data_IF_938101789248
#
_entry.id   IF_938101789248
#
_cell.length_a   1.000
_cell.length_b   1.000
_cell.length_c   1.000
_cell.angle_alpha   90.00
_cell.angle_beta   90.00
_cell.angle_gamma   90.00
#
_symmetry.space_group_name_H-M   'P 1'
#
loop_
_entity.id
_entity.type
_entity.pdbx_description
1 polymer ?
#
# COMPACT_ATOMS: atom_id res chain seq x y z
N UNK A 1 -24.82 -39.22 19.22
CA UNK A 1 -23.97 -38.50 20.23
C UNK A 1 -24.25 -36.58 20.10
N UNK A 2 -25.21 -36.67 19.71
CA UNK A 2 -25.62 -34.87 20.13
C UNK A 2 -27.29 -35.29 20.91
N UNK A 3 -26.98 -34.91 22.22
CA UNK A 3 -28.42 -35.31 23.07
C UNK A 3 -28.90 -33.73 22.59
N UNK A 4 -29.81 -33.43 21.71
CA UNK A 4 -30.89 -32.36 21.59
C UNK A 4 -30.90 -31.26 21.71
N UNK A 5 -28.90 -30.62 22.40
CA UNK A 5 -28.64 -29.28 22.45
C UNK A 5 -28.77 -28.76 21.46
N UNK A 6 -29.18 -27.45 21.29
CA UNK A 6 -29.11 -26.54 19.95
C UNK A 6 -28.42 -25.28 20.76
N UNK A 7 -27.93 -24.35 20.30
CA UNK A 7 -27.26 -24.60 18.66
C UNK A 7 -26.48 -25.90 19.11
N UNK A 8 -25.76 -26.85 17.71
CA UNK A 8 -25.58 -28.04 17.68
C UNK A 8 -23.33 -27.40 17.53
N UNK A 9 -23.51 -25.67 17.55
CA UNK A 9 -22.08 -25.51 17.61
C UNK A 9 -22.01 -24.38 18.90
N UNK A 10 -22.46 -24.32 19.93
CA UNK A 10 -22.15 -23.27 20.96
C UNK A 10 -20.39 -22.37 21.02
N UNK A 11 -20.28 -22.33 19.52
CA UNK A 11 -18.99 -21.20 19.43
C UNK A 11 -19.18 -19.76 19.46
N UNK A 12 -18.55 -19.12 20.12
CA UNK A 12 -18.52 -17.48 19.78
C UNK A 12 -18.15 -17.24 18.67
N UNK A 13 -18.90 -16.61 17.61
CA UNK A 13 -17.93 -16.02 16.49
C UNK A 13 -16.90 -15.32 16.73
N UNK A 14 -15.74 -15.85 16.17
CA UNK A 14 -14.55 -14.95 16.34
C UNK A 14 -14.36 -13.86 15.33
N UNK A 15 -14.28 -12.66 15.89
CA UNK A 15 -13.91 -11.63 15.14
C UNK A 15 -12.95 -11.85 14.22
N UNK A 16 -12.82 -11.29 13.18
CA UNK A 16 -11.42 -11.35 12.33
C UNK A 16 -10.58 -10.15 12.68
N UNK A 17 -9.56 -10.52 13.07
CA UNK A 17 -8.67 -9.41 13.55
C UNK A 17 -7.86 -9.00 12.51
N UNK A 18 -8.16 -8.78 11.29
CA UNK A 18 -7.24 -8.34 10.41
C UNK A 18 -8.38 -7.95 9.41
N UNK A 19 -8.25 -6.90 8.29
CA UNK A 19 -8.43 -6.75 6.98
C UNK A 19 -8.74 -7.97 5.70
N UNK A 20 -9.97 -8.15 5.32
CA UNK A 20 -9.52 -9.38 4.51
C UNK A 20 -9.07 -9.23 2.95
N UNK A 21 -9.39 -8.09 3.18
CA UNK A 21 -9.04 -7.24 1.71
C UNK A 21 -7.02 -7.37 1.83
N UNK A 22 -6.66 -6.65 2.59
CA UNK A 22 -5.41 -6.97 3.01
C UNK A 22 -4.21 -8.16 3.14
N UNK A 23 -5.14 -9.11 3.54
CA UNK A 23 -4.57 -10.70 3.76
C UNK A 23 -4.81 -11.15 2.34
N UNK A 24 -5.61 -10.93 1.95
CA UNK A 24 -5.90 -11.49 -0.10
C UNK A 24 -4.58 -11.37 -0.69
N UNK A 25 -4.00 -9.73 -0.21
CA UNK A 25 -2.95 -9.19 -1.18
C UNK A 25 -2.09 -10.23 -0.95
N UNK A 26 -1.57 -9.73 0.25
CA UNK A 26 -0.75 -10.60 1.06
C UNK A 26 -0.39 -12.06 0.58
N UNK A 27 -1.59 -12.76 0.78
CA UNK A 27 -1.49 -14.32 0.11
C UNK A 27 -1.38 -14.52 -1.31
N UNK A 28 -2.04 -13.46 -2.20
CA UNK A 28 -1.65 -13.38 -3.59
C UNK A 28 0.05 -13.45 -3.96
N UNK A 29 0.51 -12.54 -3.19
CA UNK A 29 1.86 -11.98 -3.87
C UNK A 29 2.65 -12.93 -3.27
N UNK A 30 2.54 -13.59 -1.55
CA UNK A 30 3.58 -14.88 -1.21
C UNK A 30 2.79 -16.05 -1.84
N UNK A 31 2.13 -16.37 -2.81
CA UNK A 31 2.34 -17.35 -3.83
C UNK A 31 3.05 -17.14 -5.02
N UNK A 32 2.95 -15.59 -5.61
CA UNK A 32 3.75 -15.15 -6.55
C UNK A 32 5.04 -15.37 -6.16
N UNK A 33 5.60 -14.49 -4.41
CA UNK A 33 7.08 -15.00 -4.34
C UNK A 33 7.33 -16.41 -4.28
N UNK A 34 6.41 -17.39 -3.70
CA UNK A 34 7.13 -18.83 -3.66
C UNK A 34 7.32 -19.11 -4.77
N UNK A 35 6.44 -19.17 -6.28
CA UNK A 35 6.59 -19.52 -7.21
C UNK A 35 7.57 -19.19 -7.91
N UNK A 36 8.19 -18.05 -7.87
CA UNK A 36 9.90 -17.73 -8.28
C UNK A 36 10.69 -17.93 -7.39
N UNK A 37 10.47 -18.19 -6.51
CA UNK A 37 11.79 -19.02 -5.38
C UNK A 37 11.79 -20.42 -6.17
N UNK A 38 10.84 -21.07 -6.18
CA UNK A 38 11.09 -22.03 -6.84
C UNK A 38 11.87 -22.47 -8.61
N UNK A 39 11.18 -20.99 -9.41
CA UNK A 39 11.98 -21.18 -10.30
C UNK A 39 13.66 -20.88 -10.45
N UNK A 40 13.96 -19.76 -9.11
CA UNK A 40 15.82 -19.76 -9.00
C UNK A 40 16.44 -21.00 -9.52
N UNK A 41 16.52 -22.12 -8.73
CA UNK A 41 17.59 -23.20 -9.47
C UNK A 41 17.50 -23.32 -10.40
N UNK A 42 16.68 -23.11 -11.93
CA UNK A 42 16.78 -23.68 -13.15
C UNK A 42 17.70 -22.26 -13.93
N UNK A 43 17.81 -21.41 -13.07
CA UNK A 43 18.54 -20.03 -13.75
C UNK A 43 20.24 -20.10 -13.86
N UNK A 44 21.02 -20.38 -14.79
CA UNK A 44 22.27 -20.68 -14.80
C UNK A 44 23.05 -19.36 -14.15
N UNK A 45 24.23 -20.18 -13.37
CA UNK A 45 25.39 -18.80 -13.37
C UNK A 45 24.99 -17.61 -12.10
N UNK A 46 25.93 -16.60 -12.12
CA UNK A 46 26.14 -15.46 -11.98
C UNK A 46 24.43 -14.58 -12.00
N UNK A 47 24.11 -14.79 -13.21
CA UNK A 47 22.81 -13.92 -13.35
C UNK A 47 22.19 -14.13 -12.34
N UNK A 48 21.68 -15.44 -11.70
CA UNK A 48 20.16 -15.49 -10.60
C UNK A 48 20.32 -14.75 -9.77
N UNK A 49 21.27 -13.82 -8.83
CA UNK A 49 21.52 -13.18 -8.23
C UNK A 49 20.98 -11.74 -8.57
N UNK A 50 20.98 -11.08 -9.76
CA UNK A 50 20.66 -10.04 -10.26
C UNK A 50 19.07 -10.10 -10.85
N UNK A 51 19.19 -11.50 -11.35
CA UNK A 51 17.38 -11.85 -11.76
C UNK A 51 16.34 -11.79 -10.41
N UNK A 52 16.54 -12.73 -9.68
CA UNK A 52 16.03 -12.83 -8.28
C UNK A 52 16.12 -11.47 -7.38
N UNK A 53 16.89 -10.98 -6.89
CA UNK A 53 16.88 -9.30 -6.35
C UNK A 53 16.45 -8.52 -6.95
N UNK A 54 15.89 -8.38 -8.97
CA UNK A 54 14.97 -7.28 -9.72
C UNK A 54 13.53 -8.18 -9.32
N UNK A 55 13.40 -9.58 -9.38
CA UNK A 55 11.86 -10.16 -9.58
C UNK A 55 11.61 -9.28 -8.24
N UNK A 56 12.52 -9.87 -6.94
CA UNK A 56 11.92 -9.28 -5.24
C UNK A 56 11.52 -7.88 -5.03
N UNK A 57 12.57 -7.48 -6.05
CA UNK A 57 12.24 -5.68 -5.16
C UNK A 57 11.19 -5.40 -6.60
N UNK A 58 10.50 -6.11 -7.57
CA UNK A 58 9.50 -5.39 -8.17
C UNK A 58 8.32 -6.15 -7.67
N UNK A 59 8.37 -7.28 -7.15
CA UNK A 59 7.02 -7.68 -6.05
C UNK A 59 6.91 -6.79 -4.94
N UNK A 60 8.06 -6.48 -4.46
CA UNK A 60 7.80 -5.51 -3.56
C UNK A 60 7.50 -4.42 -3.10
N UNK A 61 7.76 -3.52 -4.69
CA UNK A 61 7.49 -2.36 -4.92
C UNK A 61 5.68 -2.87 -5.16
N UNK A 62 5.44 -3.67 -5.79
CA UNK A 62 3.74 -4.20 -6.23
C UNK A 62 3.03 -4.12 -4.97
N UNK A 63 3.28 -4.80 -4.05
CA UNK A 63 2.68 -5.59 -3.48
C UNK A 63 2.57 -4.43 -2.19
N UNK A 64 3.25 -2.74 -2.34
CA UNK A 64 3.39 -1.84 -1.61
C UNK A 64 2.25 -0.78 -1.93
N UNK A 65 2.06 -1.13 -3.58
CA UNK A 65 1.04 -0.12 -4.26
C UNK A 65 0.34 -0.89 -3.91
N UNK A 66 -0.30 -1.94 -3.97
CA UNK A 66 -1.87 -2.48 -3.28
C UNK A 66 -2.20 -2.33 -2.46
N UNK A 67 -1.31 -3.07 -1.15
CA UNK A 67 -1.80 -2.82 0.33
C UNK A 67 -1.84 -1.55 0.63
N UNK A 68 -0.84 -0.44 0.28
CA UNK A 68 -1.28 0.96 0.75
C UNK A 68 -2.52 1.31 0.21
N UNK A 69 -3.17 1.60 -0.47
CA UNK A 69 -4.38 1.56 -1.62
C UNK A 69 -5.78 1.20 -0.34
N UNK A 70 -5.31 -0.05 0.67
CA UNK A 70 -6.59 -0.70 1.16
C UNK A 70 -6.09 -0.55 2.69
N UNK A 71 -5.15 0.19 3.31
CA UNK A 71 -4.61 0.41 4.35
C UNK A 71 -5.55 1.64 4.92
N UNK A 72 -5.92 1.69 6.10
CA UNK A 72 -6.77 2.66 6.89
C UNK A 72 -5.35 3.42 8.10
N UNK A 73 -4.10 2.73 7.64
CA UNK A 73 -3.39 3.58 8.13
C UNK A 73 -2.20 5.03 7.56
N UNK A 74 -2.86 5.68 7.06
CA UNK A 74 -2.28 6.64 6.10
C UNK A 74 -2.19 8.19 7.38
N UNK A 75 -2.95 8.40 8.01
CA UNK A 75 -3.17 9.01 9.31
C UNK A 75 -3.41 8.64 10.74
N UNK A 76 -2.54 8.71 11.69
CA UNK A 76 -3.15 7.72 12.84
C UNK A 76 -3.00 8.53 13.77
N UNK A 77 -3.77 8.92 15.04
CA UNK A 77 -4.12 9.45 16.15
C UNK A 77 -3.94 8.19 16.97
N UNK A 78 -3.83 8.76 18.60
CA UNK A 78 -4.20 8.13 19.60
C UNK A 78 -4.19 9.24 20.67
N UNK A 79 -5.27 8.62 21.89
CA UNK A 79 -5.55 9.44 22.78
C UNK A 79 -6.23 8.85 24.26
N UNK A 80 -5.55 8.62 25.30
CA UNK A 80 -5.92 8.21 26.57
C UNK A 80 -6.85 8.95 26.74
N UNK A 81 -8.62 8.80 27.28
CA UNK A 81 -9.10 9.97 28.21
C UNK A 81 -10.39 9.09 28.68
N UNK A 82 -10.84 10.12 30.17
CA UNK A 82 -11.86 9.28 30.77
C UNK A 82 -13.08 9.75 29.73
N UNK A 83 -13.97 8.84 29.83
CA UNK A 83 -15.42 9.52 28.78
C UNK A 83 -16.16 8.87 28.79
N UNK A 84 -17.54 9.23 28.40
CA UNK A 84 -18.66 8.93 28.76
C UNK A 84 -19.12 7.82 28.19
N UNK A 85 -19.90 6.65 28.34
CA UNK A 85 -19.66 5.76 27.34
C UNK A 85 -20.93 5.44 26.53
N UNK A 86 -21.97 5.24 26.98
CA UNK A 86 -23.28 5.27 26.59
C UNK A 86 -24.50 6.35 27.11
N UNK A 87 -25.60 6.43 26.24
CA UNK A 87 -26.46 7.14 26.83
C UNK A 87 -27.10 6.28 27.92
N UNK A 88 -28.19 7.37 29.20
CA UNK A 88 -28.21 7.06 30.35
C UNK A 88 -27.49 5.92 31.37
N UNK A 89 -26.19 6.15 31.44
CA UNK A 89 -25.58 6.11 32.30
C UNK A 89 -24.17 7.02 32.60
N UNK A 90 -24.34 7.21 34.01
CA UNK A 90 -23.04 8.07 34.32
C UNK A 90 -21.78 7.71 34.09
N UNK A 91 -21.04 6.29 33.70
CA UNK A 91 -20.46 5.66 34.66
C UNK A 91 -19.34 6.30 33.14
N UNK A 92 -18.07 6.64 33.94
CA UNK A 92 -17.21 6.94 33.40
C UNK A 92 -16.39 5.80 32.91
N UNK A 93 -15.43 5.49 31.71
CA UNK A 93 -14.83 4.46 30.96
C UNK A 93 -13.50 5.16 30.78
N UNK A 94 -12.18 4.56 31.27
CA UNK A 94 -10.58 4.76 31.14
C UNK A 94 -10.58 3.84 29.63
N UNK A 95 -10.25 4.48 28.10
CA UNK A 95 -10.50 4.44 27.09
C UNK A 95 -9.49 4.68 25.95
N UNK A 96 -8.42 4.27 25.51
CA UNK A 96 -8.16 4.51 24.16
C UNK A 96 -8.62 4.78 23.11
N UNK A 97 -8.32 6.15 23.17
CA UNK A 97 -9.78 6.29 21.29
C UNK A 97 -8.33 6.59 20.66
N UNK A 98 -8.56 5.66 19.06
CA UNK A 98 -7.48 5.58 18.28
C UNK A 98 -8.41 6.13 16.77
N UNK A 99 -8.00 6.78 16.44
CA UNK A 99 -8.21 7.18 14.62
C UNK A 99 -7.24 7.01 13.32
N UNK A 100 -7.99 6.25 12.74
CA UNK A 100 -7.22 5.38 11.36
C UNK A 100 -7.46 6.61 10.38
N UNK A 101 -7.25 7.09 9.98
CA UNK A 101 -7.44 7.82 8.06
C UNK A 101 -6.81 7.16 7.44
N UNK A 102 -7.60 6.60 6.25
CA UNK A 102 -7.23 6.33 5.43
C UNK A 102 -7.83 6.83 4.13
N UNK A 103 -7.65 6.25 2.83
CA UNK A 103 -7.95 6.65 1.71
C UNK A 103 -9.75 6.70 1.28
N UNK A 104 -10.31 5.77 1.67
CA UNK A 104 -11.72 5.38 1.38
C UNK A 104 -12.49 5.94 2.51
N UNK A 105 -11.99 5.70 3.69
CA UNK A 105 -12.54 5.88 4.61
C UNK A 105 -12.09 6.24 6.27
N UNK A 106 -12.37 6.33 7.30
CA UNK A 106 -12.12 6.49 8.34
C UNK A 106 -12.43 4.96 9.67
N UNK A 107 -11.67 4.78 10.49
CA UNK A 107 -11.97 3.35 11.39
C UNK A 107 -11.49 4.42 12.72
N UNK A 108 -12.29 3.88 13.69
CA UNK A 108 -12.53 4.89 14.81
C UNK A 108 -12.10 3.38 15.86
N UNK A 109 -11.18 3.20 16.58
CA UNK A 109 -10.93 2.25 17.62
C UNK A 109 -11.30 3.06 18.66
N UNK A 110 -11.81 2.36 20.17
CA UNK A 110 -12.25 2.09 21.58
C UNK A 110 -12.06 1.31 21.77
N UNK A 111 -10.42 1.10 22.78
CA UNK A 111 -10.59 -0.17 23.39
C UNK A 111 -10.27 0.80 25.16
N UNK A 112 -10.90 -0.38 25.66
CA UNK A 112 -10.77 -0.18 27.22
C UNK A 112 -9.47 -0.68 28.00
N UNK A 113 -8.94 0.53 28.96
CA UNK A 113 -7.56 -0.03 29.85
C UNK A 113 -8.52 -0.40 31.18
N UNK A 114 -8.61 -1.00 31.60
CA UNK A 114 -8.39 -2.69 31.14
C UNK A 114 -10.04 -3.04 30.18
N UNK A 115 -9.65 -3.71 29.62
CA UNK A 115 -10.90 -4.33 28.37
C UNK A 115 -11.98 -4.22 28.81
N UNK A 116 -12.39 -5.05 30.26
CA UNK A 116 -13.69 -5.18 30.56
C UNK A 116 -14.01 -4.21 31.59
N UNK A 117 -14.90 -3.82 31.44
CA UNK A 117 -15.15 -2.28 32.10
C UNK A 117 -16.82 -2.21 32.08
N UNK A 118 -17.41 -1.87 33.78
CA UNK A 118 -18.75 -1.39 33.56
C UNK A 118 -19.19 -3.18 33.13
N UNK A 119 -18.32 -4.58 33.04
CA UNK A 119 -19.48 -5.42 32.85
C UNK A 119 -19.30 -5.75 31.43
N UNK A 120 -19.08 -4.81 30.35
CA UNK A 120 -18.90 -4.82 29.25
C UNK A 120 -17.29 -5.33 28.34
N UNK A 121 -17.28 -5.62 27.60
CA UNK A 121 -16.02 -5.66 26.55
C UNK A 121 -15.63 -4.38 25.54
N UNK A 122 -15.13 -3.61 25.99
CA UNK A 122 -14.92 -2.60 25.23
C UNK A 122 -13.57 -2.81 24.26
N UNK A 123 -13.85 -3.31 22.64
CA UNK A 123 -13.11 -3.31 21.62
C UNK A 123 -14.00 -2.94 20.67
N UNK A 124 -14.11 -1.60 20.35
CA UNK A 124 -14.90 -1.23 19.32
C UNK A 124 -13.90 -1.01 18.16
N UNK A 125 -14.12 -1.44 16.80
CA UNK A 125 -13.55 -0.88 15.46
C UNK A 125 -14.54 -0.80 14.98
N UNK A 126 -14.77 0.57 14.53
CA UNK A 126 -16.01 0.86 13.31
C UNK A 126 -15.17 1.62 12.24
N UNK A 127 -15.83 0.81 11.03
CA UNK A 127 -14.97 1.86 9.72
C UNK A 127 -16.36 2.69 9.22
N UNK A 128 -16.40 4.03 8.91
CA UNK A 128 -17.22 4.73 7.99
C UNK A 128 -16.35 5.34 6.66
N UNK A 129 -16.77 4.66 5.38
CA UNK A 129 -16.25 4.77 4.66
C UNK A 129 -17.13 6.31 3.66
N UNK A 130 -16.00 6.93 3.09
CA UNK A 130 -16.41 7.97 2.04
C UNK A 130 -15.97 7.94 0.80
N UNK A 131 -15.86 6.17 0.35
CA UNK A 131 -15.58 6.33 -1.07
C UNK A 131 -17.11 6.72 -2.07
N UNK A 132 -16.59 7.31 -3.12
CA UNK A 132 -17.75 7.69 -4.01
C UNK A 132 -19.06 6.91 -4.10
N UNK A 133 -19.10 5.48 -3.90
CA UNK A 133 -20.05 4.82 -4.04
C UNK A 133 -20.73 4.51 -2.16
N UNK A 134 -20.00 5.05 -1.56
CA UNK A 134 -20.65 5.05 -0.29
C UNK A 134 -21.26 6.51 0.37
N UNK A 135 -21.92 6.44 0.90
CA UNK A 135 -23.19 7.81 1.82
C UNK A 135 -22.37 7.69 2.98
N UNK A 136 -21.33 8.67 3.90
CA UNK A 136 -20.97 8.44 5.00
C UNK A 136 -21.98 9.03 6.17
N UNK A 137 -22.90 9.83 5.62
CA UNK A 137 -23.69 10.34 6.27
C UNK A 137 -24.98 9.38 6.39
N UNK A 138 -25.33 8.35 5.76
CA UNK A 138 -26.20 7.46 5.91
C UNK A 138 -25.47 6.48 7.18
N UNK A 139 -24.37 5.98 6.92
CA UNK A 139 -23.42 5.64 7.67
C UNK A 139 -23.48 5.59 8.48
N UNK A 140 -22.98 7.21 9.57
CA UNK A 140 -23.28 7.55 10.79
C UNK A 140 -24.69 7.59 11.06
N UNK A 141 -25.67 7.91 10.33
CA UNK A 141 -27.04 7.80 10.73
C UNK A 141 -27.25 6.36 11.66
N UNK A 142 -27.23 5.31 11.24
CA UNK A 142 -26.75 3.70 10.90
C UNK A 142 -26.08 3.79 12.14
N UNK A 143 -24.95 4.48 12.68
CA UNK A 143 -24.25 4.08 13.68
C UNK A 143 -25.11 4.62 15.10
N UNK A 144 -25.73 5.97 14.84
CA UNK A 144 -26.33 6.41 15.91
C UNK A 144 -27.59 5.41 16.05
N UNK A 145 -28.70 4.81 15.41
CA UNK A 145 -29.75 4.25 15.33
C UNK A 145 -29.31 2.54 16.17
N UNK A 146 -27.92 2.40 15.81
CA UNK A 146 -27.42 0.99 16.48
C UNK A 146 -27.14 1.01 17.99
N UNK A 147 -26.82 2.70 18.23
CA UNK A 147 -26.08 3.33 19.73
C UNK A 147 -24.97 2.90 19.84
N UNK A 148 -24.04 3.37 18.93
CA UNK A 148 -22.59 2.84 18.92
C UNK A 148 -22.03 4.00 20.55
N UNK A 149 -21.15 3.53 20.86
CA UNK A 149 -20.66 4.60 22.28
C UNK A 149 -19.81 6.00 21.91
N UNK A 150 -20.33 7.01 22.66
CA UNK A 150 -20.46 8.20 22.86
C UNK A 150 -19.29 8.73 22.24
N UNK A 151 -17.55 8.30 22.60
CA UNK A 151 -17.09 8.79 21.98
C UNK A 151 -16.58 8.54 20.46
N UNK A 152 -17.17 7.48 20.23
CA UNK A 152 -17.05 7.27 18.55
C UNK A 152 -17.72 7.93 17.78
N UNK A 153 -19.28 8.21 18.20
CA UNK A 153 -20.12 8.97 17.48
C UNK A 153 -18.97 10.48 17.49
N UNK A 154 -18.87 11.11 18.60
CA UNK A 154 -18.36 12.61 18.46
C UNK A 154 -17.35 12.40 17.70
N UNK A 155 -16.32 11.69 17.29
CA UNK A 155 -15.18 11.81 16.43
C UNK A 155 -15.54 11.25 14.75
N UNK A 156 -16.79 10.88 14.57
CA UNK A 156 -17.27 9.93 13.57
C UNK A 156 -18.41 11.46 12.53
N UNK A 157 -18.87 12.30 13.59
CA UNK A 157 -19.31 13.22 13.67
C UNK A 157 -18.81 14.72 13.07
N UNK A 158 -17.47 14.63 13.34
CA UNK A 158 -16.22 16.02 13.16
C UNK A 158 -16.14 15.49 11.23
N UNK A 159 -16.43 14.29 10.91
CA UNK A 159 -16.37 13.74 9.63
C UNK A 159 -17.61 14.04 8.94
N UNK A 160 -18.57 14.05 9.13
CA UNK A 160 -19.77 14.19 8.27
C UNK A 160 -19.51 15.53 7.92
N UNK A 161 -20.90 15.83 6.45
CA UNK A 161 -20.43 16.54 5.69
C UNK A 161 -21.59 18.09 6.02
N UNK A 162 -22.18 17.87 7.09
CA UNK A 162 -22.43 19.15 7.20
C UNK A 162 -21.94 19.67 9.04
N UNK A 163 -20.47 19.38 9.20
CA UNK A 163 -19.81 19.47 10.21
C UNK A 163 -19.25 20.72 9.96
N UNK A 164 -19.04 21.52 11.22
CA UNK A 164 -18.73 23.43 10.65
C UNK A 164 -16.86 22.98 10.16
N UNK A 165 -16.47 21.73 10.85
CA UNK A 165 -14.96 21.94 10.53
C UNK A 165 -14.57 21.23 8.84
N UNK A 166 -15.29 21.20 8.50
CA UNK A 166 -15.65 20.39 6.59
C UNK A 166 -14.15 19.91 6.41
N UNK A 167 -13.72 19.49 7.01
CA UNK A 167 -12.59 18.34 7.18
C UNK A 167 -12.78 17.03 5.78
N UNK A 168 -14.72 16.77 6.06
CA UNK A 168 -14.62 15.82 4.88
C UNK A 168 -14.61 15.59 3.52
N UNK A 169 -14.62 16.91 2.71
CA UNK A 169 -14.88 17.13 1.93
C UNK A 169 -12.93 17.43 1.06
N UNK A 170 -12.27 17.86 2.23
CA UNK A 170 -10.64 17.74 2.29
C UNK A 170 -9.85 16.45 2.20
N UNK A 171 -10.56 15.59 2.95
CA UNK A 171 -10.05 14.05 3.38
C UNK A 171 -10.47 13.23 2.24
N UNK A 172 -11.84 13.11 1.57
CA UNK A 172 -12.56 12.70 0.54
C UNK A 172 -12.02 13.09 -0.40
N UNK A 173 -11.87 14.48 -1.17
CA UNK A 173 -11.03 14.68 -2.48
C UNK A 173 -9.51 14.40 -2.32
N UNK A 174 -8.78 14.73 -1.12
CA UNK A 174 -7.18 14.23 -1.41
C UNK A 174 -7.12 12.74 -1.64
N UNK A 175 -7.74 12.01 -0.30
CA UNK A 175 -7.77 10.42 -0.71
C UNK A 175 -8.39 9.88 -2.15
N UNK A 176 -8.99 10.40 -2.73
CA UNK A 176 -9.39 10.19 -4.48
C UNK A 176 -8.60 10.32 -5.32
N UNK A 177 -7.94 11.29 -5.01
CA UNK A 177 -7.08 11.30 -5.56
C UNK A 177 -5.67 11.18 -5.85
N UNK A 178 -5.13 10.76 -4.47
CA UNK A 178 -4.42 9.61 -4.00
C UNK A 178 -4.53 8.60 -4.40
N UNK A 179 -5.70 7.72 -4.21
CA UNK A 179 -6.12 6.15 -4.54
C UNK A 179 -5.96 5.98 -5.94
N UNK A 180 -6.17 7.52 -7.12
CA UNK A 180 -6.37 7.62 -8.22
C UNK A 180 -5.04 7.34 -9.02
N UNK A 181 -4.04 7.81 -8.10
CA UNK A 181 -2.56 8.01 -8.50
C UNK A 181 -1.70 7.02 -8.33
N UNK A 182 -2.71 6.12 -7.44
CA UNK A 182 -1.71 4.62 -7.00
C UNK A 182 -2.77 3.75 -7.53
N UNK A 183 -3.20 3.81 -8.42
CA UNK A 183 -4.10 2.41 -9.45
C UNK A 183 -3.56 2.96 -10.54
N UNK A 184 -3.13 4.26 -10.90
CA UNK A 184 -2.16 4.56 -12.27
C UNK A 184 -0.62 4.07 -11.81
N UNK A 185 0.23 4.49 -11.01
CA UNK A 185 1.61 3.98 -10.53
C UNK A 185 1.66 2.45 -10.75
N UNK A 186 -0.03 1.37 -10.12
CA UNK A 186 0.52 0.32 -10.21
C UNK A 186 0.08 -0.34 -11.76
N UNK A 187 -0.60 0.36 -12.33
CA UNK A 187 -0.48 -0.16 -13.99
C UNK A 187 0.70 0.71 -14.70
N UNK A 188 1.37 1.45 -14.60
CA UNK A 188 2.71 1.82 -14.79
C UNK A 188 3.59 0.84 -14.52
N UNK A 189 3.54 0.23 -13.33
CA UNK A 189 4.57 -0.72 -12.69
C UNK A 189 4.49 -2.01 -13.29
N UNK A 190 3.18 -2.42 -13.83
CA UNK A 190 2.90 -3.68 -14.67
C UNK A 190 3.77 -3.71 -15.71
N UNK A 191 3.33 -2.07 -16.70
CA UNK A 191 3.88 -2.06 -18.31
C UNK A 191 5.12 -2.00 -18.04
N UNK A 192 6.17 -1.22 -16.86
CA UNK A 192 7.13 -1.20 -16.71
C UNK A 192 7.73 -2.89 -16.63
N UNK A 193 7.24 -3.72 -15.50
CA UNK A 193 8.10 -4.92 -16.06
C UNK A 193 7.23 -5.88 -16.96
N UNK A 194 6.48 -5.49 -18.03
CA UNK A 194 6.60 -6.31 -19.02
C UNK A 194 7.75 -5.89 -19.95
N UNK A 195 7.92 -4.62 -20.01
CA UNK A 195 8.60 -3.89 -20.88
C UNK A 195 10.50 -4.53 -20.26
N UNK A 196 10.79 -4.64 -19.09
CA UNK A 196 11.76 -5.34 -18.51
C UNK A 196 12.05 -7.19 -18.85
N UNK A 197 10.55 -7.35 -19.37
CA UNK A 197 11.20 -8.67 -19.76
C UNK A 197 11.18 -8.92 -21.14
N UNK A 198 10.92 -7.69 -22.11
CA UNK A 198 11.71 -7.17 -23.63
C UNK A 198 12.80 -6.60 -23.52
N UNK A 199 13.70 -6.58 -24.85
CA UNK A 199 14.99 -6.40 -25.05
C UNK A 199 14.74 -4.74 -24.82
N UNK A 200 14.10 -3.85 -24.66
CA UNK A 200 13.65 -2.86 -24.46
C UNK A 200 13.66 -1.54 -23.74
N UNK A 201 14.34 -1.76 -22.95
CA UNK A 201 15.28 -1.18 -21.07
C UNK A 201 14.74 -0.10 -20.69
N UNK A 202 14.80 0.58 -21.98
CA UNK A 202 14.91 2.14 -21.93
C UNK A 202 13.67 2.76 -21.21
N UNK A 203 12.63 2.06 -22.55
CA UNK A 203 10.87 2.32 -21.65
C UNK A 203 10.48 1.87 -20.35
N UNK A 204 11.44 0.76 -20.36
CA UNK A 204 10.63 0.21 -19.03
C UNK A 204 11.53 0.87 -17.77
N UNK A 205 12.74 1.83 -17.94
CA UNK A 205 13.22 2.82 -16.70
C UNK A 205 12.30 3.61 -16.97
N UNK A 206 11.71 4.52 -17.85
CA UNK A 206 10.81 5.46 -18.18
C UNK A 206 9.32 5.41 -17.61
N UNK A 207 8.71 4.52 -17.42
CA UNK A 207 8.09 3.81 -16.78
C UNK A 207 7.82 3.45 -15.19
N UNK A 208 9.12 3.13 -14.89
CA UNK A 208 9.11 2.85 -13.55
C UNK A 208 9.23 4.43 -12.63
N UNK A 209 9.94 4.56 -13.49
CA UNK A 209 9.83 6.77 -13.26
C UNK A 209 9.17 7.03 -13.06
N UNK A 210 7.81 7.04 -13.87
CA UNK A 210 6.72 7.42 -13.76
C UNK A 210 5.82 7.07 -12.90
N UNK A 211 6.08 5.42 -12.56
CA UNK A 211 5.66 4.76 -11.46
C UNK A 211 5.93 5.53 -10.10
N UNK A 212 7.34 5.85 -9.60
CA UNK A 212 7.59 6.59 -8.77
C UNK A 212 7.21 7.95 -8.73
N UNK A 213 7.20 8.82 -9.93
CA UNK A 213 6.14 10.13 -9.67
C UNK A 213 4.76 10.13 -9.01
N UNK A 214 4.43 9.31 -9.91
CA UNK A 214 2.53 9.41 -9.28
C UNK A 214 2.95 8.66 -7.66
N UNK A 215 3.24 8.09 -7.49
CA UNK A 215 3.77 7.49 -6.04
C UNK A 215 3.67 8.56 -5.07
N UNK A 216 4.85 9.47 -5.75
CA UNK A 216 5.45 10.92 -4.82
C UNK A 216 3.72 12.11 -4.87
N UNK A 217 3.04 11.55 -6.35
CA UNK A 217 2.00 13.14 -6.46
C UNK A 217 0.62 12.59 -5.53
N UNK A 218 0.71 10.88 -5.10
CA UNK A 218 0.01 10.25 -4.16
C UNK A 218 0.01 11.23 -2.35
N UNK A 219 1.19 11.10 -2.08
CA UNK A 219 1.66 11.82 -1.01
C UNK A 219 1.50 13.40 -1.04
N UNK A 220 1.64 13.89 -2.08
CA UNK A 220 1.51 15.12 -1.99
C UNK A 220 0.23 15.64 -1.87
N UNK A 221 -0.69 14.76 -2.55
CA UNK A 221 -2.06 14.97 -2.69
C UNK A 221 -2.46 14.85 -1.39
N UNK A 222 -2.28 13.47 -0.85
CA UNK A 222 -2.98 13.66 0.62
C UNK A 222 -2.22 14.62 1.13
N UNK A 223 -0.79 15.09 1.70
CA UNK A 223 -0.43 16.18 2.54
C UNK A 223 -1.18 17.16 2.38
N UNK A 224 -1.59 17.59 1.17
CA UNK A 224 -2.92 18.75 1.12
C UNK A 224 -3.86 18.99 1.94
N UNK A 225 -4.31 17.94 2.87
CA UNK A 225 -5.47 17.53 3.96
C UNK A 225 -4.63 18.85 4.92
N UNK A 226 -3.92 18.54 5.52
CA UNK A 226 -3.31 19.50 6.51
C UNK A 226 -2.73 20.94 6.31
N UNK A 227 -2.93 21.48 5.43
CA UNK A 227 -2.52 22.93 4.66
C UNK A 227 -3.89 23.90 5.49
N UNK A 228 -4.64 23.12 5.84
CA UNK A 228 -6.37 23.81 6.40
C UNK A 228 -5.99 23.73 8.06
N UNK A 229 -6.72 24.53 8.73
CA UNK A 229 -6.75 24.65 9.90
C UNK A 229 -7.75 23.08 10.62
N UNK A 230 -7.13 22.02 11.04
CA UNK A 230 -8.16 20.84 11.50
C UNK A 230 -8.42 21.30 13.08
N UNK A 231 -10.21 21.26 13.11
CA UNK A 231 -10.52 21.45 13.77
C UNK A 231 -10.04 20.58 15.19
N UNK A 232 -9.59 21.25 16.53
CA UNK A 232 -8.94 20.22 17.71
C UNK A 232 -10.21 18.67 18.23
N UNK A 233 -9.53 17.93 18.00
CA UNK A 233 -10.85 17.16 18.56
C UNK A 233 -10.15 16.76 19.82
N UNK A 234 -11.22 17.23 20.98
CA UNK A 234 -10.55 17.08 22.22
C UNK A 234 -11.70 16.46 23.03
N UNK A 235 -11.11 15.40 24.05
CA UNK A 235 -12.14 14.51 25.23
C UNK A 235 -11.55 15.23 26.37
N UNK A 236 -12.35 16.11 27.03
CA UNK A 236 -12.38 16.84 27.94
C UNK A 236 -10.49 17.44 27.99
N UNK A 237 -10.17 17.05 28.66
CA UNK A 237 -8.71 17.50 29.05
C UNK A 237 -7.45 16.94 27.93
N UNK A 238 -7.90 15.97 27.15
CA UNK A 238 -6.97 15.53 26.18
C UNK A 238 -7.36 15.84 25.05
N UNK A 239 -6.76 16.62 23.76
CA UNK A 239 -6.62 16.42 22.62
C UNK A 239 -5.88 15.00 21.91
N UNK A 240 -6.58 14.76 20.76
CA UNK A 240 -6.34 13.49 19.93
C UNK A 240 -5.72 14.47 18.79
N UNK A 241 -4.36 14.32 18.48
CA UNK A 241 -3.20 14.63 17.50
C UNK A 241 -3.35 13.29 16.64
N UNK A 242 -2.90 13.62 15.57
CA UNK A 242 -2.91 12.98 14.00
C UNK A 242 -1.43 13.09 13.63
N UNK A 243 -1.03 12.12 13.10
CA UNK A 243 0.53 11.93 12.48
C UNK A 243 0.58 11.71 11.51
N UNK A 244 1.58 11.68 10.63
CA UNK A 244 1.42 10.18 9.46
C UNK A 244 1.75 8.82 9.54
N UNK A 245 0.91 8.22 9.17
CA UNK A 245 1.04 6.49 9.80
C UNK A 245 2.12 6.02 9.12
N UNK A 246 2.45 4.75 8.84
CA UNK A 246 3.10 3.90 8.61
C UNK A 246 2.78 3.86 7.05
N UNK A 247 1.70 3.64 6.40
CA UNK A 247 1.30 3.09 5.04
C UNK A 247 2.02 4.64 4.06
N UNK A 248 2.09 5.87 4.77
CA UNK A 248 2.43 6.83 4.25
C UNK A 248 3.76 6.96 4.29
N UNK A 249 4.71 6.80 4.58
CA UNK A 249 6.27 6.77 5.26
C UNK A 249 6.64 5.63 4.20
N UNK A 250 5.84 4.17 4.19
CA UNK A 250 6.44 3.36 3.48
C UNK A 250 5.99 3.57 1.98
N UNK A 251 5.22 4.32 1.45
CA UNK A 251 5.21 5.09 -0.04
C UNK A 251 5.89 5.79 -0.26
N UNK A 252 6.84 6.68 0.66
CA UNK A 252 7.55 7.56 0.68
C UNK A 252 8.88 6.69 0.19
N UNK A 253 9.29 6.26 1.02
CA UNK A 253 10.27 4.89 0.63
C UNK A 253 10.48 4.48 -0.74
N UNK A 254 9.13 3.48 -1.07
CA UNK A 254 8.79 2.71 -1.97
C UNK A 254 8.83 3.46 -3.46
N UNK A 255 8.21 5.06 -3.50
CA UNK A 255 8.24 5.59 -4.24
C UNK A 255 9.96 6.05 -4.57
N UNK A 256 10.56 6.45 -3.62
CA UNK A 256 12.00 7.14 -3.99
C UNK A 256 12.99 5.98 -4.69
N UNK A 257 12.60 5.10 -3.54
CA UNK A 257 13.45 3.53 -4.58
C UNK A 257 13.17 3.64 -6.23
N UNK A 258 11.53 3.67 -6.13
CA UNK A 258 11.15 3.47 -7.60
C UNK A 258 12.05 4.96 -8.55
N UNK A 259 11.83 5.61 -8.10
CA UNK A 259 12.26 7.07 -9.09
C UNK A 259 14.17 6.91 -8.66
N UNK A 260 14.69 6.48 -8.14
CA UNK A 260 15.90 6.45 -8.02
C UNK A 260 16.33 5.14 -9.19
N UNK A 261 15.95 4.44 -9.20
CA UNK A 261 16.41 2.84 -9.96
C UNK A 261 15.85 3.13 -11.24
N UNK A 262 14.66 4.10 -11.35
CA UNK A 262 14.55 4.28 -13.14
C UNK A 262 15.46 5.57 -13.15
N UNK A 263 15.93 6.46 -12.26
CA UNK A 263 16.82 7.26 -12.71
C UNK A 263 18.10 6.21 -13.45
N UNK A 264 18.52 5.01 -12.33
CA UNK A 264 19.79 4.46 -13.00
C UNK A 264 19.80 3.97 -13.91
N UNK A 265 18.80 3.05 -14.58
CA UNK A 265 17.99 2.49 -15.65
C UNK A 265 18.63 3.49 -16.50
N UNK A 266 17.56 4.37 -16.44
CA UNK A 266 18.19 5.87 -17.59
C UNK A 266 19.84 6.13 -17.81
N UNK A 267 20.30 6.16 -16.77
CA UNK A 267 21.56 6.51 -16.61
C UNK A 267 22.97 5.82 -17.24
N UNK A 268 22.39 4.52 -17.23
CA UNK A 268 23.08 3.34 -16.80
C UNK A 268 23.24 2.94 -19.06
N UNK A 269 22.07 3.61 -19.49
CA UNK A 269 21.78 3.15 -20.59
C UNK A 269 22.61 4.04 -21.55
N UNK A 270 22.53 5.38 -21.30
CA UNK A 270 23.32 6.44 -21.58
C UNK A 270 24.65 6.23 -21.70
N UNK A 271 25.44 5.75 -20.45
CA UNK A 271 26.54 5.78 -20.00
C UNK A 271 27.04 4.35 -20.24
N UNK A 272 26.83 3.29 -20.26
CA UNK A 272 27.25 2.11 -20.42
C UNK A 272 26.08 1.22 -20.56
N UNK A 273 25.86 0.82 -21.83
CA UNK A 273 25.09 0.02 -22.32
C UNK A 273 25.16 -1.37 -22.43
N UNK A 274 26.93 -1.85 -22.37
CA UNK A 274 27.15 -3.31 -21.66
C UNK A 274 27.09 -3.71 -20.76
N UNK A 275 27.24 -2.94 -19.65
CA UNK A 275 27.02 -3.49 -18.20
C UNK A 275 25.24 -3.51 -17.99
N UNK A 276 24.63 -2.77 -18.61
CA UNK A 276 23.27 -2.80 -18.32
C UNK A 276 22.45 -3.69 -19.26
N UNK A 277 23.45 -4.72 -20.66
CA UNK A 277 22.93 -5.65 -21.22
C UNK A 277 23.67 -6.94 -20.27
N UNK A 278 24.81 -6.81 -19.58
CA UNK A 278 25.11 -7.96 -18.57
C UNK A 278 23.97 -7.88 -17.42
N UNK A 279 23.51 -6.60 -16.91
CA UNK A 279 22.57 -7.29 -15.67
C UNK A 279 21.29 -7.81 -16.12
N UNK A 280 21.01 -7.44 -17.16
CA UNK A 280 19.45 -8.21 -17.63
C UNK A 280 19.92 -9.58 -18.49
N UNK A 281 21.21 -9.81 -18.72
CA UNK A 281 21.07 -10.89 -18.85
C UNK A 281 21.26 -11.10 -20.66
N UNK A 282 21.01 -9.85 -21.22
CA UNK A 282 20.67 -9.52 -22.92
C UNK A 282 21.77 -9.97 -23.42
N UNK A 283 23.06 -10.56 -23.54
CA UNK A 283 24.04 -11.37 -23.84
C UNK A 283 23.88 -11.76 -25.64
N UNK A 284 23.10 -11.26 -26.37
CA UNK A 284 22.75 -11.59 -27.82
C UNK A 284 24.57 -12.25 -27.75
N UNK A 285 24.23 -14.01 -27.86
CA UNK A 285 25.13 -14.99 -28.08
C UNK A 285 25.77 -14.05 -30.10
N UNK A 286 26.70 -13.56 -29.42
CA UNK A 286 27.21 -13.36 -31.06
C UNK A 286 28.31 -13.88 -31.51
N UNK A 287 27.93 -15.04 -30.85
CA UNK A 287 28.88 -16.67 -31.66
C UNK A 287 27.71 -16.96 -32.66
N UNK A 288 26.37 -17.20 -32.60
CA UNK A 288 25.63 -17.39 -33.60
C UNK A 288 25.66 -17.25 -34.54
N UNK A 289 25.46 -15.69 -34.81
CA UNK A 289 25.52 -14.78 -35.90
C UNK A 289 26.86 -14.82 -36.72
N UNK A 290 27.89 -14.97 -36.33
CA UNK A 290 29.29 -15.61 -36.71
C UNK A 290 29.12 -17.08 -37.55
N UNK A 291 28.50 -17.85 -36.59
CA UNK A 291 28.32 -19.46 -36.88
C UNK A 291 27.69 -19.22 -38.15
N UNK A 292 26.15 -19.20 -37.84
CA UNK A 292 25.39 -18.84 -39.09
C UNK A 292 25.78 -18.03 -40.76
N UNK A 293 26.41 -17.55 -40.74
CA UNK A 293 27.24 -16.49 -41.89
C UNK A 293 28.11 -17.23 -42.67
N UNK A 294 28.64 -18.41 -41.76
CA UNK A 294 30.12 -19.00 -42.24
C UNK A 294 29.45 -20.10 -42.81
N UNK A 295 27.93 -20.73 -42.73
CA UNK A 295 27.75 -21.76 -43.39
C UNK A 295 27.12 -21.07 -44.40
N UNK A 296 27.40 -20.27 -44.89
CA UNK A 296 26.37 -19.91 -46.18
C UNK A 296 27.54 -18.72 -47.09
N UNK A 297 28.54 -18.68 -46.69
CA UNK A 297 29.58 -17.69 -47.78
C UNK A 297 30.50 -18.74 -47.62
N UNK A 298 31.27 -19.37 -48.89
CA UNK A 298 32.73 -19.93 -49.13
C UNK A 298 33.59 -18.61 -49.46
N UNK A 299 34.83 -19.44 -48.56
CA UNK A 299 35.98 -18.17 -48.78
C UNK A 299 36.71 -16.91 -48.01
N UNK A 300 37.98 -16.73 -47.87
CA UNK A 300 38.00 -16.43 -45.91
C UNK A 300 39.09 -15.11 -46.31
N UNK A 301 38.33 -14.21 -45.40
CA UNK A 301 39.53 -13.22 -45.09
C UNK A 301 39.10 -12.40 -43.93
N UNK A 302 39.62 -12.93 -43.01
CA UNK A 302 39.71 -12.09 -41.46
C UNK A 302 41.26 -11.92 -41.15
N UNK A 303 41.41 -10.84 -41.90
CA UNK A 303 42.36 -9.66 -41.17
C UNK A 303 42.30 -9.19 -40.34
N UNK A 304 43.55 -9.56 -38.96
CA UNK A 304 43.70 -9.14 -37.87
C UNK A 304 44.77 -8.33 -38.27
N UNK A 305 44.17 -6.83 -37.79
CA UNK A 305 45.52 -5.66 -38.35
C UNK A 305 45.44 -5.36 -36.57
N UNK A 306 46.50 -5.65 -35.53
CA UNK A 306 46.88 -5.48 -34.31
C UNK A 306 47.45 -4.32 -34.71
N UNK A 307 46.67 -3.30 -33.73
CA UNK A 307 47.41 -2.04 -33.59
C UNK A 307 47.64 -1.80 -31.75
N UNK A 308 48.92 -1.34 -31.73
CA UNK A 308 49.34 -0.89 -30.63
C UNK A 308 50.95 -1.19 -30.42
N UNK A 309 51.37 -0.77 -31.24
CA UNK A 309 53.32 -0.39 -30.57
C UNK A 309 53.09 1.24 -29.17
#
# INVERSE_FOLDING_TARGET
LFDGIYPFYPQKRKATVFDVSIITVIVVFLTFTCSFLLIIPGIRGRARLYWTLRVLLSLIVGVVIVVVQFTADWETGWVKANTSYKAFSHALVNVDIGLHVGLAGVNVTLMGNPVNQVNETINYNEHFAWSFDADYDHSYGEGLKRGLPSPILYVAEKFTTQSPCSVHRQYRISGHYASASLWVAFCTWLISNMLFSMPVLVYGGYMLLVTGAFMIFSLISFSTVRNSPMCPIQFGTAALHTGYGGSFWLTLVIGLLCFVAGITVVTLHFFKLDVLKTFFDLREDKTEECQEMTEVYVNPVCHFVDKGL
#
